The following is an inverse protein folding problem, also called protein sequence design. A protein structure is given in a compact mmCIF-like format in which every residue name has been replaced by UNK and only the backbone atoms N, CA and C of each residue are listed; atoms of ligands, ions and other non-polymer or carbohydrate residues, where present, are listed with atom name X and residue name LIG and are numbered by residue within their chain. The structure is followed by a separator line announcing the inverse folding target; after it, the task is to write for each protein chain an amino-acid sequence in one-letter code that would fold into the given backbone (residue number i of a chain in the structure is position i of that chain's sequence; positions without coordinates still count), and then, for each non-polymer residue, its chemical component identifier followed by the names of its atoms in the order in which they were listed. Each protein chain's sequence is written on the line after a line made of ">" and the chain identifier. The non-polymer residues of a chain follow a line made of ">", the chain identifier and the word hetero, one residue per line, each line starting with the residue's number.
data_IF_482809449449
#
_entry.id   IF_482809449449
#
_cell.length_a   1.000
_cell.length_b   1.000
_cell.length_c   1.000
_cell.angle_alpha   90.00
_cell.angle_beta   90.00
_cell.angle_gamma   90.00
#
_symmetry.space_group_name_H-M   'P 1'
#
loop_
_entity.id
_entity.type
_entity.pdbx_description
1 polymer ?
#
# COMPACT_ATOMS: atom_id res chain seq x y z
N UNK A 1 44.86 13.49 10.50
CA UNK A 1 43.96 12.47 9.32
C UNK A 1 42.90 11.76 10.17
N UNK A 2 42.54 11.76 11.24
CA UNK A 2 41.38 10.94 11.40
C UNK A 2 40.24 11.04 11.17
N UNK A 3 39.92 12.57 10.83
CA UNK A 3 38.21 12.75 10.91
C UNK A 3 37.37 12.23 9.69
N UNK A 4 38.25 11.79 8.60
CA UNK A 4 38.36 11.75 7.21
C UNK A 4 37.80 10.30 6.87
N UNK A 5 37.92 9.14 8.02
CA UNK A 5 37.89 8.34 7.87
C UNK A 5 36.08 7.72 8.28
N UNK A 6 36.30 8.50 9.67
CA UNK A 6 34.69 8.32 10.37
C UNK A 6 33.88 9.05 9.47
N UNK A 7 33.92 9.89 8.73
CA UNK A 7 33.10 10.23 7.20
C UNK A 7 32.57 9.20 6.83
N UNK A 8 33.93 8.76 6.24
CA UNK A 8 33.79 7.30 4.86
C UNK A 8 33.07 6.09 5.72
N UNK A 9 33.07 5.83 7.09
CA UNK A 9 32.20 4.88 7.75
C UNK A 9 31.25 5.43 7.79
N UNK A 10 30.71 6.49 8.57
CA UNK A 10 29.11 6.97 7.99
C UNK A 10 28.73 6.97 7.00
N UNK A 11 29.04 7.12 5.94
CA UNK A 11 28.59 7.16 4.32
C UNK A 11 28.41 5.75 3.87
N UNK A 12 28.97 5.12 4.10
CA UNK A 12 28.83 2.97 4.12
C UNK A 12 27.58 2.73 4.43
N UNK A 13 27.17 3.22 6.05
CA UNK A 13 26.07 2.69 6.56
C UNK A 13 24.70 3.36 6.58
N UNK A 14 24.74 4.59 5.60
CA UNK A 14 23.65 5.41 5.10
C UNK A 14 23.03 4.76 4.07
N UNK A 15 23.70 3.35 3.34
CA UNK A 15 23.54 2.68 1.91
C UNK A 15 22.31 2.18 1.75
N UNK A 16 21.74 1.59 2.60
CA UNK A 16 21.00 0.42 2.61
C UNK A 16 19.38 0.28 2.95
N UNK A 17 19.25 1.19 2.28
CA UNK A 17 17.28 1.60 2.30
C UNK A 17 16.52 1.27 0.81
N UNK A 18 17.38 0.51 0.19
CA UNK A 18 16.32 0.21 -1.24
C UNK A 18 15.92 -0.93 -0.75
N UNK A 19 14.26 -1.06 -1.29
CA UNK A 19 13.56 -2.32 -0.98
C UNK A 19 14.39 -3.42 -2.07
N UNK A 20 15.29 -3.96 -2.14
CA UNK A 20 15.70 -5.21 -3.17
C UNK A 20 14.59 -6.26 -3.17
N UNK A 21 14.00 -5.80 -4.91
CA UNK A 21 13.21 -7.03 -5.92
C UNK A 21 13.55 -8.03 -5.26
N UNK A 22 12.65 -8.99 -5.23
CA UNK A 22 13.30 -10.60 -4.75
C UNK A 22 14.01 -11.27 -6.15
N UNK A 23 15.11 -11.50 -5.85
CA UNK A 23 15.79 -12.43 -7.36
C UNK A 23 15.24 -13.42 -7.55
N UNK A 24 14.07 -13.47 -8.35
CA UNK A 24 13.04 -14.56 -8.89
C UNK A 24 12.93 -14.24 -10.27
N UNK A 25 13.09 -15.80 -10.93
CA UNK A 25 12.60 -15.82 -12.56
C UNK A 25 11.08 -14.97 -12.70
N UNK A 26 11.00 -14.10 -13.79
CA UNK A 26 9.93 -13.61 -14.04
C UNK A 26 8.79 -14.41 -13.69
N UNK A 27 8.68 -15.68 -15.16
CA UNK A 27 7.69 -16.84 -14.87
C UNK A 27 6.98 -17.56 -13.31
N UNK A 28 7.86 -17.25 -12.41
CA UNK A 28 7.74 -17.15 -11.40
C UNK A 28 6.97 -16.48 -10.69
N UNK A 29 7.72 -15.04 -10.54
CA UNK A 29 6.68 -13.46 -10.26
C UNK A 29 5.58 -13.55 -10.87
N UNK A 30 5.34 -13.82 -11.93
CA UNK A 30 4.19 -13.64 -12.33
C UNK A 30 2.97 -14.71 -12.07
N UNK A 31 2.91 -15.96 -11.87
CA UNK A 31 2.29 -16.95 -11.02
C UNK A 31 1.91 -16.31 -9.42
N UNK A 32 3.08 -15.96 -8.58
CA UNK A 32 2.83 -15.27 -7.60
C UNK A 32 1.88 -14.55 -7.25
N UNK A 33 2.51 -12.76 -8.29
CA UNK A 33 1.19 -12.50 -8.14
C UNK A 33 -0.09 -12.24 -8.79
N UNK A 34 -0.04 -13.35 -9.78
CA UNK A 34 -1.44 -13.79 -9.91
C UNK A 34 -2.69 -14.35 -9.05
N UNK A 35 -1.90 -15.47 -8.40
CA UNK A 35 -2.75 -16.20 -7.03
C UNK A 35 -2.35 -15.19 -5.97
N UNK A 36 -1.58 -14.42 -5.80
CA UNK A 36 -1.74 -13.44 -4.51
C UNK A 36 -3.37 -12.32 -4.50
N UNK A 37 -2.91 -11.97 -6.02
CA UNK A 37 -4.19 -11.15 -6.23
C UNK A 37 -5.60 -12.00 -6.65
N UNK A 38 -5.50 -13.27 -6.54
CA UNK A 38 -6.93 -13.46 -6.66
C UNK A 38 -7.55 -13.72 -5.79
N UNK A 39 -6.53 -14.23 -4.31
CA UNK A 39 -6.95 -14.40 -2.88
C UNK A 39 -7.46 -13.04 -2.01
N UNK A 40 -6.67 -11.61 -2.36
CA UNK A 40 -6.77 -10.66 -2.38
C UNK A 40 -8.66 -10.42 -2.45
N UNK A 41 -8.61 -10.84 -4.14
CA UNK A 41 -10.08 -10.58 -4.56
C UNK A 41 -11.40 -11.25 -3.88
N UNK A 42 -10.79 -12.44 -3.79
CA UNK A 42 -11.80 -13.27 -3.37
C UNK A 42 -12.45 -12.66 -1.94
N UNK A 43 -11.41 -12.35 -1.14
CA UNK A 43 -11.92 -11.59 0.43
C UNK A 43 -12.21 -10.37 0.11
N UNK A 44 -11.58 -9.48 -0.56
CA UNK A 44 -12.10 -8.56 -0.85
C UNK A 44 -13.49 -8.61 -0.97
N UNK A 45 -13.70 -9.51 -2.30
CA UNK A 45 -15.42 -9.60 -2.39
C UNK A 45 -16.41 -10.08 -1.36
N UNK A 46 -16.07 -10.83 -0.34
CA UNK A 46 -16.32 -11.56 0.71
C UNK A 46 -17.06 -10.63 1.36
N UNK A 47 -15.74 -9.65 1.69
CA UNK A 47 -16.22 -8.55 2.45
C UNK A 47 -17.13 -7.83 2.51
N UNK A 48 -16.93 -7.33 0.91
CA UNK A 48 -18.13 -6.32 0.18
C UNK A 48 -19.62 -6.91 0.20
N UNK A 49 -19.36 -8.40 -0.31
CA UNK A 49 -21.09 -8.48 -0.53
C UNK A 49 -21.57 -9.63 0.39
N UNK A 50 -20.89 -10.09 1.58
CA UNK A 50 -21.27 -10.82 2.62
C UNK A 50 -20.96 -10.17 3.77
N UNK A 51 -20.26 -9.36 4.23
CA UNK A 51 -19.91 -8.86 5.19
C UNK A 51 -18.83 -9.73 6.08
N UNK A 52 -18.39 -10.94 5.21
CA UNK A 52 -17.49 -12.17 5.85
C UNK A 52 -16.05 -11.72 5.84
N UNK A 53 -15.69 -11.44 6.69
CA UNK A 53 -13.70 -11.72 7.27
C UNK A 53 -13.20 -12.70 7.60
N UNK A 54 -12.69 -13.25 6.32
CA UNK A 54 -11.71 -14.94 6.90
C UNK A 54 -10.69 -14.51 7.37
N UNK A 55 -9.90 -13.43 6.73
CA UNK A 55 -8.88 -13.14 7.62
C UNK A 55 -8.46 -11.79 8.11
N UNK A 56 -8.00 -11.28 9.24
CA UNK A 56 -7.66 -10.39 9.97
C UNK A 56 -7.41 -8.89 8.98
N UNK A 57 -7.91 -7.91 9.16
CA UNK A 57 -7.28 -6.18 8.39
C UNK A 57 -5.92 -6.23 8.36
N UNK A 58 -5.60 -6.42 9.18
CA UNK A 58 -3.83 -6.61 9.49
C UNK A 58 -3.23 -7.17 8.25
N UNK A 59 -3.53 -8.96 8.55
CA UNK A 59 -3.16 -10.04 7.17
C UNK A 59 -3.56 -9.42 6.10
N UNK A 60 -4.69 -8.88 6.02
CA UNK A 60 -5.21 -8.26 4.59
C UNK A 60 -4.52 -7.16 3.43
N UNK A 61 -3.91 -5.90 4.60
CA UNK A 61 -3.34 -4.93 4.35
C UNK A 61 -1.77 -5.63 4.01
N UNK A 62 -1.02 -6.35 4.97
CA UNK A 62 0.16 -6.91 5.02
C UNK A 62 0.09 -7.54 3.48
N UNK A 63 -0.66 -8.29 3.17
CA UNK A 63 -0.49 -8.93 1.77
C UNK A 63 -0.71 -8.22 0.74
N UNK A 64 -1.75 -7.13 0.81
CA UNK A 64 -1.92 -6.16 -0.25
C UNK A 64 -0.78 -5.05 -0.39
N UNK A 65 0.25 -4.72 0.20
CA UNK A 65 1.33 -4.22 0.35
C UNK A 65 2.55 -4.91 -0.08
N UNK A 66 2.51 -6.58 -0.25
CA UNK A 66 3.21 -7.43 -0.18
C UNK A 66 2.54 -7.50 -1.94
N UNK A 67 1.36 -7.46 -2.12
CA UNK A 67 1.59 -7.75 -3.87
C UNK A 67 1.83 -5.97 -4.40
N UNK A 68 1.57 -5.12 -4.02
CA UNK A 68 2.23 -4.17 -4.21
C UNK A 68 3.23 -3.61 -4.44
N UNK A 69 4.38 -4.41 -3.97
CA UNK A 69 5.73 -4.67 -4.21
C UNK A 69 6.28 -5.42 -5.45
N UNK A 70 5.50 -6.23 -5.37
CA UNK A 70 6.05 -7.25 -5.92
C UNK A 70 5.56 -6.51 -7.76
N UNK A 71 4.37 -6.25 -7.17
CA UNK A 71 3.94 -5.13 -9.06
C UNK A 71 4.70 -4.18 -9.35
N UNK A 72 5.53 -3.04 -8.18
CA UNK A 72 6.99 -2.46 -8.71
C UNK A 72 7.86 -2.76 -9.01
N UNK A 73 8.04 -4.43 -8.21
CA UNK A 73 9.29 -4.91 -8.49
C UNK A 73 9.24 -5.80 -10.37
N UNK A 74 8.49 -6.35 -10.59
CA UNK A 74 8.07 -6.38 -11.56
C UNK A 74 7.54 -6.70 -12.86
N UNK A 75 6.81 -5.48 -12.70
CA UNK A 75 5.68 -5.10 -13.89
C UNK A 75 6.18 -3.78 -13.97
N UNK A 76 6.74 -2.56 -12.90
CA UNK A 76 7.44 -1.51 -13.10
C UNK A 76 5.71 -0.74 -12.60
N UNK A 77 4.35 -0.97 -12.10
CA UNK A 77 3.01 -0.73 -12.73
C UNK A 77 2.61 -0.39 -11.02
N UNK A 78 2.44 1.09 -11.26
CA UNK A 78 1.97 1.38 -9.61
C UNK A 78 0.58 0.45 -9.50
N UNK A 79 0.60 0.04 -8.10
CA UNK A 79 -0.96 -0.23 -7.87
C UNK A 79 -1.83 0.61 -7.93
N UNK A 80 -2.72 0.54 -9.19
CA UNK A 80 -4.30 0.92 -9.09
C UNK A 80 -4.67 0.96 -7.69
N UNK A 81 -5.39 1.96 -7.28
CA UNK A 81 -6.22 1.55 -6.09
C UNK A 81 -7.45 1.03 -6.27
N UNK A 82 -7.40 0.02 -5.86
CA UNK A 82 -8.55 -0.98 -6.44
C UNK A 82 -9.85 -0.35 -5.71
N UNK A 83 -10.43 -0.17 -7.17
CA UNK A 83 -11.94 -0.08 -7.49
C UNK A 83 -12.69 -0.53 -5.99
N UNK A 84 -13.74 -0.30 -5.19
CA UNK A 84 -15.04 -1.29 -4.60
C UNK A 84 -15.19 -2.01 -5.75
N UNK A 85 -15.60 -3.42 -5.50
CA UNK A 85 -16.43 -4.15 -5.87
C UNK A 85 -17.63 -3.58 -6.34
N UNK A 86 -18.44 -3.44 -7.51
CA UNK A 86 -19.45 -3.15 -7.55
C UNK A 86 -20.80 -3.21 -6.54
N UNK A 87 -20.60 -2.60 -5.81
CA UNK A 87 -22.04 -2.65 -4.64
C UNK A 87 -23.49 -2.99 -5.12
N UNK A 88 -24.34 -3.78 -4.63
CA UNK A 88 -25.31 -4.69 -4.45
C UNK A 88 -26.37 -3.50 -3.82
N UNK A 89 -26.68 -2.21 -4.88
CA UNK A 89 -27.73 -1.10 -4.61
C UNK A 89 -27.67 -0.14 -5.71
N UNK A 90 -28.84 0.09 -6.41
CA UNK A 90 -29.34 0.42 -7.39
C UNK A 90 -29.81 2.18 -6.91
N UNK A 91 -29.65 2.70 -5.35
CA UNK A 91 -30.14 3.80 -5.51
C UNK A 91 -28.84 5.36 -5.19
N UNK A 92 -29.27 5.59 -6.02
CA UNK A 92 -28.41 6.93 -6.28
C UNK A 92 -28.29 7.89 -5.00
N UNK A 93 -27.37 7.91 -4.48
CA UNK A 93 -26.96 8.68 -3.31
C UNK A 93 -26.91 9.82 -3.90
N UNK A 94 -27.35 11.59 -2.99
CA UNK A 94 -27.33 12.31 -3.55
C UNK A 94 -25.70 13.30 -3.45
N UNK A 95 -25.46 12.78 -2.22
CA UNK A 95 -23.73 12.91 -2.29
C UNK A 95 -22.92 11.66 -2.42
N UNK A 96 -21.69 12.16 -2.92
CA UNK A 96 -20.87 10.98 -3.23
C UNK A 96 -20.34 10.32 -1.78
N UNK A 97 -20.72 8.68 -1.70
CA UNK A 97 -19.74 8.14 -0.98
C UNK A 97 -18.14 8.00 -1.06
N UNK A 98 -17.60 8.50 -0.15
CA UNK A 98 -16.35 9.17 -0.40
C UNK A 98 -14.95 7.79 0.38
N UNK A 99 -13.96 7.32 0.13
CA UNK A 99 -13.21 6.71 1.28
C UNK A 99 -12.33 7.58 2.07
N UNK A 100 -11.47 7.35 3.11
CA UNK A 100 -10.79 7.77 3.78
C UNK A 100 -9.45 7.16 3.60
N UNK A 101 -8.51 8.31 3.22
CA UNK A 101 -7.14 8.21 2.20
C UNK A 101 -6.47 7.59 3.97
N UNK A 102 -5.77 6.98 3.58
CA UNK A 102 -4.69 6.34 4.75
C UNK A 102 -3.63 7.01 4.75
N UNK A 103 -2.53 7.11 5.93
CA UNK A 103 -1.63 7.58 5.70
C UNK A 103 -0.56 6.90 6.70
N UNK A 104 0.60 6.67 5.90
CA UNK A 104 1.45 5.33 5.96
C UNK A 104 1.54 5.26 8.01
N UNK A 105 2.07 6.86 8.94
CA UNK A 105 2.36 6.71 10.26
C UNK A 105 1.72 8.17 10.61
N UNK A 106 2.08 8.29 11.87
CA UNK A 106 1.44 9.25 12.53
C UNK A 106 1.80 11.22 12.22
N UNK A 107 3.54 10.82 11.88
CA UNK A 107 4.07 12.12 11.72
C UNK A 107 3.10 12.57 10.60
N UNK A 108 2.78 11.59 9.60
CA UNK A 108 2.41 12.17 8.19
C UNK A 108 0.66 12.78 8.42
N UNK A 109 0.19 11.89 9.65
CA UNK A 109 -1.56 12.71 10.20
C UNK A 109 -0.91 13.66 10.96
N UNK A 110 -0.29 14.03 11.77
CA UNK A 110 0.15 15.18 12.39
C UNK A 110 0.42 16.65 11.44
N UNK A 111 0.91 16.29 10.14
CA UNK A 111 1.00 16.75 9.27
C UNK A 111 0.17 17.23 8.57
N UNK A 112 -0.70 16.49 7.66
CA UNK A 112 -2.25 16.72 7.19
C UNK A 112 -3.28 17.14 8.36
N UNK A 113 -2.88 17.09 9.57
CA UNK A 113 -3.50 18.00 10.90
C UNK A 113 -3.34 19.34 10.90
N UNK A 114 -2.04 19.88 10.54
CA UNK A 114 -1.72 20.90 10.56
C UNK A 114 -2.09 21.46 9.16
N UNK A 115 -2.08 21.17 8.32
CA UNK A 115 -2.68 21.22 6.95
C UNK A 115 -4.02 21.93 6.92
N UNK A 116 -4.91 21.10 7.33
CA UNK A 116 -6.46 21.51 7.24
C UNK A 116 -6.70 22.67 8.44
N UNK A 117 -5.76 22.85 9.47
CA UNK A 117 -5.78 24.17 10.49
C UNK A 117 -5.92 25.45 9.79
N UNK A 118 -4.40 25.40 8.46
CA UNK A 118 -4.12 26.77 8.05
C UNK A 118 -5.30 26.71 6.76
N UNK A 119 -6.23 25.95 6.66
CA UNK A 119 -7.20 26.41 5.14
C UNK A 119 -7.93 27.05 5.88
N UNK A 120 -8.26 26.79 7.39
CA UNK A 120 -9.88 27.58 8.12
C UNK A 120 -9.19 28.77 8.72
N UNK A 121 -8.36 29.54 8.55
CA UNK A 121 -7.92 31.16 8.99
C UNK A 121 -8.12 31.66 7.60
N UNK A 122 -8.59 31.95 6.49
CA UNK A 122 -8.58 32.35 5.75
C UNK A 122 -10.39 33.27 4.84
#
# INVERSE_FOLDING_TARGET
>A
MQNGVWALVLWMLVGYGQAVCPAWPQARADREIERLSQQITEWKNAYWQQGSSTVSDEVYDQLAERLAYWRRCFTGEAPVHDASPPLKGEARHPVAHTGVRKLANQTDVALDARSIRHVGTA
#
